data_IF_769632966613
#
_entry.id   IF_769632966613
#
_cell.length_a   1.000
_cell.length_b   1.000
_cell.length_c   1.000
_cell.angle_alpha   90.00
_cell.angle_beta   90.00
_cell.angle_gamma   90.00
#
_symmetry.space_group_name_H-M   'P 1'
#
loop_
_entity.id
_entity.type
_entity.pdbx_description
1 polymer ?
#
# COMPACT_ATOMS: atom_id res chain seq x y z
N UNK A 1 -20.21 -7.93 -15.67
CA UNK A 1 -19.14 -7.93 -16.10
C UNK A 1 -19.05 -8.41 -17.64
N UNK A 2 -18.19 -7.66 -18.25
CA UNK A 2 -18.28 -8.01 -19.98
C UNK A 2 -16.90 -8.83 -20.11
N UNK A 3 -17.37 -10.11 -20.96
CA UNK A 3 -15.97 -10.98 -21.67
C UNK A 3 -16.08 -10.95 -23.32
N UNK A 4 -14.76 -10.75 -23.27
CA UNK A 4 -14.80 -10.79 -25.07
C UNK A 4 -14.66 -11.95 -25.18
N UNK A 5 -14.84 -12.89 -26.89
CA UNK A 5 -14.72 -14.12 -27.30
C UNK A 5 -13.35 -14.43 -26.77
N UNK A 6 -12.48 -14.29 -26.80
CA UNK A 6 -11.04 -14.18 -26.68
C UNK A 6 -11.04 -14.44 -24.96
N UNK A 7 -11.67 -13.68 -24.20
CA UNK A 7 -11.52 -14.16 -22.41
C UNK A 7 -12.29 -15.47 -22.31
N UNK A 8 -13.75 -15.41 -23.24
CA UNK A 8 -14.34 -16.52 -22.74
C UNK A 8 -13.21 -17.80 -22.95
N UNK A 9 -13.01 -17.95 -24.43
CA UNK A 9 -12.15 -19.16 -24.84
C UNK A 9 -10.81 -19.55 -23.89
N UNK A 10 -10.07 -18.18 -23.33
CA UNK A 10 -9.43 -18.72 -22.41
C UNK A 10 -9.87 -19.36 -21.36
N UNK A 11 -11.12 -18.99 -20.75
CA UNK A 11 -11.63 -19.23 -19.16
C UNK A 11 -12.52 -20.77 -19.70
N UNK A 12 -12.63 -21.17 -20.79
CA UNK A 12 -13.30 -21.93 -21.10
C UNK A 12 -11.84 -23.35 -21.17
N UNK A 13 -10.93 -22.94 -21.80
CA UNK A 13 -9.79 -24.06 -21.68
C UNK A 13 -9.33 -24.41 -20.20
N UNK A 14 -9.03 -22.97 -19.69
CA UNK A 14 -8.82 -23.41 -18.05
C UNK A 14 -9.43 -23.95 -17.36
N UNK A 15 -10.85 -23.87 -17.52
CA UNK A 15 -11.96 -24.74 -17.07
C UNK A 15 -11.94 -26.45 -17.54
N UNK A 16 -11.51 -26.24 -18.86
CA UNK A 16 -11.37 -28.02 -19.28
C UNK A 16 -9.88 -28.79 -18.74
N UNK A 17 -9.14 -27.86 -18.25
CA UNK A 17 -8.22 -28.48 -17.76
C UNK A 17 -8.31 -28.60 -16.45
N UNK A 18 -8.98 -27.69 -15.41
CA UNK A 18 -9.44 -28.01 -14.58
C UNK A 18 -10.38 -29.22 -14.06
N UNK A 19 -11.13 -29.78 -15.16
CA UNK A 19 -11.84 -30.46 -14.69
C UNK A 19 -11.05 -32.23 -14.67
N UNK A 20 -10.15 -31.90 -15.61
CA UNK A 20 -9.08 -33.07 -15.98
C UNK A 20 -8.29 -33.03 -14.80
N UNK A 21 -7.56 -32.06 -14.20
CA UNK A 21 -6.69 -32.29 -13.16
C UNK A 21 -7.27 -32.25 -11.52
N UNK A 22 -8.71 -31.97 -11.58
CA UNK A 22 -9.99 -32.27 -10.19
C UNK A 22 -11.08 -32.90 -11.02
N UNK A 23 -11.30 -34.13 -10.70
CA UNK A 23 -12.41 -34.95 -11.63
C UNK A 23 -13.45 -34.24 -10.44
N UNK A 24 -13.21 -34.59 -9.06
CA UNK A 24 -14.57 -34.40 -8.21
C UNK A 24 -15.22 -32.81 -8.22
N UNK A 25 -14.43 -32.03 -8.97
CA UNK A 25 -15.01 -30.40 -8.65
C UNK A 25 -15.61 -30.42 -10.58
N UNK A 26 -15.39 -31.69 -11.12
CA UNK A 26 -15.58 -31.40 -12.25
C UNK A 26 -17.03 -30.83 -13.23
N UNK A 27 -18.15 -31.15 -12.50
CA UNK A 27 -19.77 -30.86 -12.37
C UNK A 27 -19.82 -29.39 -12.29
N UNK A 28 -19.13 -28.73 -11.30
CA UNK A 28 -18.93 -27.91 -11.52
C UNK A 28 -18.46 -26.89 -12.55
N UNK A 29 -17.08 -26.80 -13.37
CA UNK A 29 -16.60 -26.59 -13.96
C UNK A 29 -17.27 -26.78 -15.24
N UNK A 30 -17.90 -28.02 -15.43
CA UNK A 30 -18.96 -28.01 -16.86
C UNK A 30 -19.84 -27.09 -16.87
N UNK A 31 -20.36 -26.75 -15.90
CA UNK A 31 -21.39 -25.77 -15.82
C UNK A 31 -21.02 -24.32 -16.15
N UNK A 32 -19.76 -23.45 -15.60
CA UNK A 32 -19.10 -22.58 -15.90
C UNK A 32 -18.64 -22.78 -17.64
N UNK A 33 -18.18 -23.66 -18.29
CA UNK A 33 -17.87 -23.92 -19.61
C UNK A 33 -18.84 -23.51 -20.14
N UNK A 34 -20.30 -24.52 -20.08
CA UNK A 34 -21.57 -24.05 -21.00
C UNK A 34 -21.80 -22.59 -20.55
N UNK A 35 -21.95 -22.23 -19.69
CA UNK A 35 -22.34 -20.83 -19.49
C UNK A 35 -21.45 -19.70 -20.56
N UNK A 36 -19.95 -20.06 -20.32
CA UNK A 36 -19.16 -19.25 -20.80
C UNK A 36 -19.10 -19.49 -22.68
N UNK A 37 -19.44 -21.03 -23.18
CA UNK A 37 -19.46 -20.99 -24.53
C UNK A 37 -21.15 -20.90 -25.09
N UNK A 38 -22.18 -20.57 -24.50
CA UNK A 38 -23.66 -19.79 -25.01
C UNK A 38 -23.87 -18.35 -24.53
N UNK A 39 -22.35 -17.68 -23.97
CA UNK A 39 -22.36 -16.32 -23.68
C UNK A 39 -23.80 -15.70 -22.69
N UNK A 40 -23.89 -16.37 -21.95
CA UNK A 40 -24.25 -16.25 -20.44
C UNK A 40 -23.99 -15.08 -19.70
N UNK A 41 -24.08 -14.02 -20.11
CA UNK A 41 -23.36 -13.30 -19.37
C UNK A 41 -24.25 -12.32 -18.01
N UNK A 42 -25.25 -12.47 -18.01
CA UNK A 42 -25.74 -12.27 -16.38
C UNK A 42 -25.18 -13.54 -15.21
N UNK A 43 -24.64 -14.57 -15.19
CA UNK A 43 -24.09 -15.26 -14.53
C UNK A 43 -22.31 -14.83 -14.38
N UNK A 44 -21.79 -14.21 -15.37
CA UNK A 44 -20.70 -13.66 -15.42
C UNK A 44 -20.30 -13.45 -13.81
N UNK A 45 -20.87 -11.94 -13.25
CA UNK A 45 -19.91 -11.64 -11.76
C UNK A 45 -20.09 -12.46 -10.86
N UNK A 46 -20.73 -13.99 -10.55
CA UNK A 46 -20.71 -14.88 -9.86
C UNK A 46 -19.61 -15.74 -9.69
N UNK A 47 -18.62 -15.52 -11.12
CA UNK A 47 -17.46 -15.82 -10.75
C UNK A 47 -16.63 -15.54 -10.18
N UNK A 48 -16.89 -14.19 -9.86
CA UNK A 48 -15.90 -13.30 -9.74
C UNK A 48 -16.45 -12.20 -8.06
N UNK A 49 -17.63 -12.63 -7.86
CA UNK A 49 -18.06 -12.20 -6.46
C UNK A 49 -17.61 -12.60 -5.35
N UNK A 50 -16.50 -13.46 -5.05
CA UNK A 50 -15.53 -13.59 -3.92
C UNK A 50 -14.30 -12.96 -3.77
N UNK A 51 -14.04 -12.73 -4.70
CA UNK A 51 -12.50 -11.46 -5.16
C UNK A 51 -13.29 -10.18 -4.87
N UNK A 52 -12.19 -9.72 -3.70
CA UNK A 52 -12.73 -8.24 -3.26
C UNK A 52 -11.80 -6.94 -4.17
N UNK A 53 -12.79 -6.18 -4.46
CA UNK A 53 -12.47 -5.14 -5.60
C UNK A 53 -11.10 -4.57 -4.88
N UNK A 54 -10.23 -4.95 -3.28
CA UNK A 54 -9.21 -4.39 -3.12
C UNK A 54 -9.31 -3.26 -2.50
N UNK A 55 -7.86 -2.83 -2.20
CA UNK A 55 -7.74 -0.91 -1.55
C UNK A 55 -6.95 -0.92 -2.50
N UNK A 56 -6.92 0.62 -2.43
CA UNK A 56 -6.15 1.58 -3.74
C UNK A 56 -4.57 1.32 -3.26
N UNK A 57 -3.71 1.48 -4.11
CA UNK A 57 -2.09 2.24 -3.35
C UNK A 57 -1.96 2.92 -2.27
N UNK A 58 -2.86 3.93 -2.23
CA UNK A 58 -2.98 4.55 -1.61
C UNK A 58 -3.74 4.59 0.01
N UNK A 59 -4.43 3.74 0.09
CA UNK A 59 -4.78 2.91 1.06
C UNK A 59 -3.92 1.99 1.68
N UNK A 60 -3.28 1.80 0.97
CA UNK A 60 -2.64 0.28 1.48
C UNK A 60 -1.06 1.13 2.36
N UNK A 61 -0.98 2.61 1.34
CA UNK A 61 0.45 3.01 2.24
C UNK A 61 -0.16 4.33 3.23
N UNK A 62 -1.53 3.91 3.42
CA UNK A 62 -1.52 5.05 4.37
C UNK A 62 -1.90 3.83 5.59
N UNK A 63 -2.37 2.81 5.57
CA UNK A 63 -2.04 2.07 6.67
C UNK A 63 -0.29 1.41 7.09
N UNK A 64 0.79 1.25 5.92
CA UNK A 64 1.76 0.98 6.32
C UNK A 64 2.24 1.89 6.90
N UNK A 65 2.09 3.30 6.40
CA UNK A 65 2.80 4.64 7.30
C UNK A 65 2.27 4.55 8.84
N UNK A 66 0.80 4.03 8.92
CA UNK A 66 0.48 4.08 10.29
C UNK A 66 1.22 2.86 10.94
N UNK A 67 1.42 1.78 10.45
CA UNK A 67 2.13 0.67 11.30
C UNK A 67 3.64 1.40 11.37
N UNK A 68 4.57 1.96 10.67
CA UNK A 68 5.45 2.26 10.83
C UNK A 68 5.83 3.12 11.92
N UNK A 69 4.72 4.59 11.90
CA UNK A 69 4.74 5.64 13.23
C UNK A 69 4.61 4.87 14.26
N UNK A 70 3.71 3.89 14.67
CA UNK A 70 3.45 2.80 15.93
C UNK A 70 4.99 2.35 15.94
N UNK A 71 5.87 1.56 15.24
CA UNK A 71 6.71 0.97 15.36
C UNK A 71 8.28 2.36 16.06
N UNK A 72 7.91 3.10 15.60
CA UNK A 72 8.84 4.15 15.99
C UNK A 72 8.26 4.73 16.80
N UNK A 73 6.94 5.11 17.52
CA UNK A 73 6.38 4.73 18.99
C UNK A 73 6.77 3.95 19.67
N UNK A 74 6.86 2.70 19.55
CA UNK A 74 7.41 1.32 20.28
C UNK A 74 8.66 1.29 20.88
N UNK A 75 9.66 1.90 19.85
CA UNK A 75 11.22 1.59 20.15
C UNK A 75 11.11 3.12 21.04
N UNK A 76 11.02 4.04 20.79
CA UNK A 76 11.48 5.87 21.08
C UNK A 76 11.02 5.29 22.87
N UNK A 77 9.30 4.56 23.28
CA UNK A 77 9.09 4.64 24.56
C UNK A 77 10.47 3.81 25.04
N UNK A 78 10.68 2.23 24.35
CA UNK A 78 11.57 1.32 25.11
C UNK A 78 12.95 1.79 25.64
N UNK A 79 13.60 2.93 24.74
CA UNK A 79 14.54 3.75 24.96
C UNK A 79 14.62 4.91 26.29
N UNK A 80 13.79 5.22 26.28
CA UNK A 80 12.87 6.08 27.06
C UNK A 80 13.20 6.31 28.73
N UNK A 81 13.80 6.79 29.08
CA UNK A 81 14.69 6.73 30.84
C UNK A 81 13.22 6.95 31.66
N UNK A 82 12.74 7.83 31.70
CA UNK A 82 11.58 8.46 32.19
C UNK A 82 9.94 8.18 31.62
N UNK A 83 9.21 7.82 31.73
CA UNK A 83 8.55 6.54 31.12
C UNK A 83 6.63 7.55 31.78
N UNK A 84 6.84 8.60 32.73
CA UNK A 84 5.84 8.81 33.31
C UNK A 84 4.61 9.44 32.34
N UNK A 85 3.68 8.95 32.21
CA UNK A 85 2.81 9.76 31.80
C UNK A 85 2.36 9.28 30.64
N UNK A 86 3.15 8.26 30.01
CA UNK A 86 3.12 7.32 28.33
C UNK A 86 2.75 5.64 28.97
N UNK A 87 1.66 5.39 28.96
CA UNK A 87 1.24 3.97 28.94
C UNK A 87 1.75 2.70 28.21
N UNK A 88 2.02 2.13 28.65
CA UNK A 88 2.45 1.49 27.07
C UNK A 88 1.63 0.38 26.17
N UNK A 89 0.35 0.75 26.91
CA UNK A 89 -0.77 0.34 26.09
C UNK A 89 -1.20 1.56 25.09
N UNK A 90 -0.32 3.05 25.22
CA UNK A 90 -0.80 3.64 24.72
C UNK A 90 -0.14 3.56 22.95
N UNK A 91 1.52 3.14 23.43
CA UNK A 91 2.23 2.97 22.34
C UNK A 91 2.26 1.67 21.60
N UNK A 92 1.36 1.14 21.65
CA UNK A 92 1.43 -0.92 21.16
C UNK A 92 0.07 -0.26 19.88
N UNK A 93 0.37 -0.56 18.58
CA UNK A 93 -0.46 -0.44 17.56
C UNK A 93 -2.14 -1.26 18.15
N UNK A 94 -2.93 -0.66 18.71
CA UNK A 94 -4.07 -0.93 19.09
C UNK A 94 -5.08 -1.80 17.74
N UNK A 95 -4.89 -1.74 16.59
CA UNK A 95 -5.68 -2.54 15.52
C UNK A 95 -6.69 -1.84 14.89
N UNK A 96 -7.70 -2.27 14.00
CA UNK A 96 -8.87 -0.96 13.29
C UNK A 96 -9.96 -2.19 13.86
N UNK A 97 -11.36 -1.17 13.71
CA UNK A 97 -12.27 -1.80 14.10
C UNK A 97 -12.83 -3.01 12.75
N UNK A 98 -13.10 -4.28 13.44
CA UNK A 98 -13.27 -5.21 12.81
C UNK A 98 -15.01 -4.98 11.82
N UNK A 99 -15.92 -4.33 12.49
CA UNK A 99 -17.15 -3.74 11.89
C UNK A 99 -17.20 -2.60 10.89
N UNK A 100 -16.45 -1.40 11.22
CA UNK A 100 -16.56 -0.06 10.43
C UNK A 100 -15.21 -0.22 9.80
N UNK A 101 -14.11 -0.85 10.12
CA UNK A 101 -12.46 -0.79 9.30
C UNK A 101 -12.16 -2.29 9.10
N UNK A 102 -12.78 -3.24 8.71
CA UNK A 102 -12.39 -4.54 8.50
C UNK A 102 -11.18 -4.71 7.41
N UNK A 103 -11.44 -3.73 5.99
CA UNK A 103 -10.42 -4.14 5.04
C UNK A 103 -8.97 -3.51 5.17
N UNK A 104 -9.02 -2.20 6.08
CA UNK A 104 -7.74 -2.13 7.05
C UNK A 104 -7.51 -2.81 7.89
N UNK A 105 -7.84 -3.41 8.86
CA UNK A 105 -7.94 -4.24 9.76
C UNK A 105 -7.06 -5.95 8.94
N UNK A 106 -7.73 -6.37 8.26
CA UNK A 106 -7.50 -7.57 7.27
C UNK A 106 -6.29 -7.07 6.51
N UNK A 107 -5.98 -5.99 5.93
CA UNK A 107 -4.29 -5.92 5.11
C UNK A 107 -3.14 -5.61 6.39
N UNK A 108 -3.68 -4.90 7.27
CA UNK A 108 -2.91 -4.71 8.73
C UNK A 108 -2.68 -6.12 9.07
N UNK A 109 -3.33 -6.89 9.27
CA UNK A 109 -3.03 -8.50 9.13
C UNK A 109 -2.25 -9.03 8.42
N UNK A 110 -2.58 -8.65 6.86
CA UNK A 110 -1.92 -9.58 6.19
C UNK A 110 -0.25 -9.31 6.07
N UNK A 111 -0.19 -7.47 6.46
CA UNK A 111 1.59 -7.11 6.66
C UNK A 111 2.32 -7.69 7.41
N UNK A 112 1.44 -7.90 8.58
CA UNK A 112 2.02 -7.97 9.94
C UNK A 112 2.26 -9.83 9.64
N UNK A 113 1.30 -11.04 9.45
CA UNK A 113 1.50 -12.08 9.78
C UNK A 113 1.66 -13.27 8.34
N UNK A 114 1.33 -12.62 7.04
CA UNK A 114 1.03 -12.95 6.19
C UNK A 114 2.69 -12.71 5.35
N UNK A 115 3.09 -11.14 5.60
CA UNK A 115 4.21 -10.78 5.10
C UNK A 115 5.46 -11.15 5.97
N UNK A 116 5.03 -11.16 7.51
CA UNK A 116 5.95 -11.22 8.70
C UNK A 116 6.82 -9.92 9.17
N UNK A 117 6.20 -8.65 8.71
CA UNK A 117 6.35 -7.54 9.93
C UNK A 117 6.20 -7.06 10.67
N UNK A 118 6.69 -5.79 11.65
CA UNK A 118 6.22 -5.57 12.46
C UNK A 118 6.22 -6.32 13.79
N UNK A 119 6.96 -7.75 13.92
CA UNK A 119 6.74 -9.16 14.64
C UNK A 119 6.91 -8.11 16.34
N UNK A 120 7.70 -7.17 16.48
CA UNK A 120 7.15 -6.44 17.71
C UNK A 120 5.97 -6.07 18.68
N UNK A 121 5.03 -5.91 17.12
CA UNK A 121 3.09 -5.90 17.44
C UNK A 121 2.60 -7.24 17.77
N UNK A 122 3.10 -8.29 16.98
CA UNK A 122 2.58 -10.01 17.44
C UNK A 122 2.16 -9.93 18.78
N UNK A 123 1.00 -10.27 18.62
CA UNK A 123 0.86 -11.22 20.08
C UNK A 123 0.69 -12.60 20.42
N UNK A 124 1.04 -13.09 21.36
CA UNK A 124 1.45 -14.20 21.92
C UNK A 124 0.19 -14.75 21.64
N UNK A 125 -1.08 -15.02 21.35
CA UNK A 125 -2.02 -15.18 21.63
C UNK A 125 -2.29 -16.21 20.51
N UNK A 126 -3.33 -17.46 20.43
CA UNK A 126 -3.46 -18.25 18.86
C UNK A 126 -4.33 -17.15 18.06
N UNK A 127 -4.71 -16.36 18.43
CA UNK A 127 -5.71 -15.04 17.33
C UNK A 127 -5.02 -14.23 17.51
N UNK A 128 -4.56 -13.16 16.79
CA UNK A 128 -4.03 -12.02 16.32
C UNK A 128 -6.15 -11.22 16.39
N UNK A 129 -6.51 -11.10 17.11
CA UNK A 129 -7.51 -9.72 16.94
C UNK A 129 -6.32 -8.40 17.29
N UNK A 130 -6.06 -7.83 16.23
CA UNK A 130 -5.77 -6.41 16.46
C UNK A 130 -7.33 -5.69 16.09
N UNK A 131 -8.32 -6.31 16.85
CA UNK A 131 -9.67 -5.45 16.65
C UNK A 131 -9.76 -4.43 18.53
N UNK A 132 -9.68 -2.93 17.65
CA UNK A 132 -9.81 -2.08 18.19
C UNK A 132 -11.16 -2.15 19.25
N UNK A 133 -12.14 -2.90 18.24
CA UNK A 133 -13.80 -2.26 19.23
C UNK A 133 -14.20 -0.85 19.10
N UNK A 134 -12.98 -0.14 18.42
CA UNK A 134 -13.36 1.17 18.11
C UNK A 134 -13.18 1.69 16.59
N UNK A 135 -13.69 2.71 16.01
CA UNK A 135 -13.04 3.36 14.95
C UNK A 135 -11.66 4.15 15.16
N UNK A 136 -10.55 3.70 14.46
CA UNK A 136 -9.28 4.54 14.41
C UNK A 136 -8.33 5.34 13.61
N UNK A 137 -8.47 4.89 12.47
CA UNK A 137 -8.59 5.49 11.27
C UNK A 137 -8.78 7.01 11.08
N UNK A 138 -9.44 7.98 11.66
CA UNK A 138 -9.44 9.09 11.92
C UNK A 138 -8.20 9.75 13.07
N UNK A 139 -8.20 8.93 14.16
CA UNK A 139 -7.13 9.30 14.72
C UNK A 139 -5.87 8.98 14.70
N UNK A 140 -5.47 7.97 13.60
CA UNK A 140 -4.18 8.05 13.29
C UNK A 140 -3.79 8.64 12.06
N UNK A 141 -5.11 8.85 11.83
CA UNK A 141 -4.74 10.52 10.48
C UNK A 141 -3.98 11.85 10.65
N UNK A 142 -4.65 12.08 12.49
CA UNK A 142 -4.53 13.64 13.18
C UNK A 142 -2.68 12.79 13.78
N UNK A 143 -2.55 11.57 14.75
CA UNK A 143 -1.38 10.81 14.78
C UNK A 143 -0.10 11.09 14.04
N UNK A 144 -0.29 10.97 12.38
CA UNK A 144 0.11 11.21 11.09
C UNK A 144 0.68 12.22 10.67
N UNK A 145 -0.30 13.27 10.91
CA UNK A 145 0.25 14.56 10.54
C UNK A 145 0.85 14.93 11.38
N UNK A 146 0.58 14.61 12.46
CA UNK A 146 2.26 15.49 13.64
C UNK A 146 3.53 14.65 13.93
N UNK A 147 3.47 13.54 13.21
CA UNK A 147 4.66 12.80 12.78
C UNK A 147 5.78 13.23 11.96
N UNK A 148 4.71 13.59 10.98
CA UNK A 148 5.26 14.09 9.34
C UNK A 148 5.34 15.16 9.59
N UNK A 149 4.97 15.91 10.49
CA UNK A 149 5.57 17.39 10.92
C UNK A 149 6.84 17.50 11.49
N UNK A 150 7.23 16.60 12.31
CA UNK A 150 8.58 15.98 12.89
C UNK A 150 9.73 15.36 12.07
N UNK A 151 9.37 15.23 10.50
CA UNK A 151 9.92 14.55 10.03
C UNK A 151 10.47 13.09 10.26
N UNK A 152 9.46 12.41 10.48
CA UNK A 152 9.59 11.04 10.63
C UNK A 152 10.58 10.47 11.23
N UNK A 153 10.66 11.04 12.11
CA UNK A 153 12.11 10.80 13.19
C UNK A 153 11.92 9.66 13.23
N UNK A 154 13.02 8.91 13.59
CA UNK A 154 12.94 7.35 14.08
C UNK A 154 13.57 7.20 15.36
N UNK A 155 13.66 8.35 16.29
CA UNK A 155 13.69 8.35 18.23
C UNK A 155 13.07 9.75 18.09
N UNK A 156 12.42 8.95 19.49
CA UNK A 156 11.48 10.46 19.76
C UNK A 156 11.35 10.89 20.82
N UNK A 157 11.68 11.77 21.36
CA UNK A 157 11.62 12.39 22.74
C UNK A 157 10.34 11.60 23.60
N UNK A 158 10.00 12.24 24.87
CA UNK A 158 8.79 11.73 25.61
C UNK A 158 7.82 12.70 25.14
N UNK A 159 8.25 13.94 24.96
CA UNK A 159 7.05 15.10 24.46
C UNK A 159 6.74 14.99 23.05
N UNK A 160 7.39 14.86 22.13
CA UNK A 160 6.85 14.44 20.66
C UNK A 160 6.36 13.40 20.84
N UNK A 161 6.83 11.66 21.57
CA UNK A 161 5.98 10.74 21.77
C UNK A 161 4.14 11.36 22.36
N UNK A 162 3.98 12.40 23.11
CA UNK A 162 2.39 12.45 23.91
C UNK A 162 2.39 13.76 22.48
N UNK A 163 2.77 14.54 22.01
CA UNK A 163 1.93 15.20 20.72
C UNK A 163 1.80 14.20 20.02
N UNK A 164 2.35 13.38 19.66
CA UNK A 164 2.03 12.56 18.42
C UNK A 164 0.60 11.72 18.92
N UNK A 165 0.53 11.01 20.32
CA UNK A 165 -0.61 10.45 20.36
C UNK A 165 -2.19 11.12 20.50
N UNK A 166 -1.46 12.56 21.08
CA UNK A 166 -2.95 13.00 21.23
C UNK A 166 -3.46 13.71 20.01
N UNK A 167 -2.50 13.55 18.87
CA UNK A 167 -2.89 14.12 17.33
C UNK A 167 -3.12 15.86 17.55
N UNK A 168 -1.86 16.61 18.29
CA UNK A 168 -2.12 17.78 18.87
C UNK A 168 -0.75 18.14 17.91
N UNK A 169 -0.76 19.15 16.49
CA UNK A 169 0.23 19.89 16.42
C UNK A 169 0.49 21.19 17.13
N UNK A 170 1.62 20.90 17.96
CA UNK A 170 2.62 21.94 18.76
C UNK A 170 2.57 22.43 17.74
N UNK A 171 2.56 23.80 17.35
CA UNK A 171 3.05 25.13 16.21
C UNK A 171 3.96 25.54 17.14
N UNK A 172 5.19 25.56 16.50
CA UNK A 172 5.87 25.93 17.25
C UNK A 172 6.10 27.29 17.58
N UNK A 173 6.05 28.42 18.92
CA UNK A 173 6.01 29.28 19.31
C UNK A 173 6.62 29.87 18.32
N UNK A 174 6.17 30.95 17.17
CA UNK A 174 7.25 31.86 16.39
C UNK A 174 7.26 32.98 17.15
N UNK A 175 8.74 33.00 17.59
CA UNK A 175 9.23 33.97 18.41
C UNK A 175 8.99 35.19 17.72
N UNK A 176 7.81 36.22 17.90
CA UNK A 176 7.21 37.21 16.92
C UNK A 176 8.01 38.35 17.10
N UNK A 177 9.77 38.46 18.00
CA UNK A 177 10.45 39.42 17.91
C UNK A 177 11.45 38.85 16.56
N UNK A 178 11.18 37.98 15.77
CA UNK A 178 11.84 38.01 14.49
C UNK A 178 11.43 38.43 12.98
N UNK A 179 9.75 38.08 13.63
CA UNK A 179 9.41 39.03 12.25
C UNK A 179 9.36 40.93 11.99
N UNK A 180 9.28 41.33 13.55
CA UNK A 180 9.37 43.06 13.90
C UNK A 180 10.68 43.12 13.70
N UNK A 181 12.15 42.49 13.16
CA UNK A 181 13.36 43.03 12.88
C UNK A 181 13.38 42.67 11.16
N UNK A 182 12.47 42.40 10.72
CA UNK A 182 12.30 42.33 9.12
C UNK A 182 11.32 43.25 8.76
N UNK A 183 10.66 43.97 9.10
CA UNK A 183 9.64 45.23 8.74
C UNK A 183 10.29 46.23 8.96
N UNK A 184 11.65 46.39 9.88
CA UNK A 184 12.35 48.08 9.76
C UNK A 184 12.74 48.31 8.14
N UNK A 185 12.44 49.37 7.39
CA UNK A 185 13.17 49.33 6.48
C UNK A 185 14.97 50.66 6.92
N UNK A 186 15.88 49.80 6.19
CA UNK A 186 16.65 50.41 6.22
C UNK A 186 16.56 52.11 5.21
N UNK A 187 16.75 52.79 6.44
CA UNK A 187 16.41 54.37 5.78
C UNK A 187 18.25 54.73 5.36
N UNK A 188 18.14 54.09 3.80
CA UNK A 188 19.06 54.88 3.06
C UNK A 188 18.72 56.59 2.84
N UNK A 189 19.84 57.28 3.66
CA UNK A 189 19.87 58.65 3.12
C UNK A 189 19.99 58.84 1.29
N UNK A 190 19.65 59.92 1.43
CA UNK A 190 18.83 60.43 0.17
C UNK A 190 20.66 61.02 -0.89
N UNK A 191 20.42 60.12 -1.81
CA UNK A 191 21.27 61.02 -2.46
C UNK A 191 20.75 61.36 -4.19
N UNK A 192 21.29 62.53 -4.25
CA UNK A 192 20.54 63.06 -5.51
C UNK A 192 20.30 63.07 -6.84
N UNK A 193 19.38 63.30 -7.31
CA UNK A 193 19.21 63.09 -9.39
C UNK A 193 19.36 64.45 -9.62
N UNK A 194 20.61 63.43 -10.73
CA UNK A 194 20.97 64.71 -11.50
C UNK A 194 20.34 64.36 -13.20
N UNK A 195 19.78 64.74 -13.69
CA UNK A 195 19.88 64.28 -15.31
C UNK A 195 20.66 64.74 -16.06
N UNK A 196 20.77 63.62 -17.04
CA UNK A 196 20.56 64.62 -18.41
C UNK A 196 21.37 63.28 -19.31
N UNK A 197 20.79 63.62 -20.82
CA UNK A 197 21.14 63.41 -22.35
C UNK A 197 21.58 61.67 -23.16
N UNK A 198 20.18 61.87 -23.68
CA UNK A 198 20.06 60.88 -24.81
C UNK A 198 21.38 60.98 -25.84
N UNK A 199 21.49 59.76 -26.45
CA UNK A 199 21.63 59.77 -27.74
C UNK A 199 21.50 58.90 -28.79
N UNK A 200 20.80 58.48 -29.90
CA UNK A 200 20.72 57.53 -31.14
C UNK A 200 21.85 56.69 -31.40
N UNK A 201 21.49 55.72 -31.66
CA UNK A 201 22.21 54.61 -32.99
C UNK A 201 21.49 53.12 -33.23
N UNK A 202 20.84 53.28 -34.47
CA UNK A 202 20.07 52.03 -35.05
C UNK A 202 21.52 51.05 -35.55
N UNK A 203 21.78 50.24 -35.36
CA UNK A 203 22.46 49.16 -36.27
C UNK A 203 22.67 47.73 -36.17
N UNK A 204 21.59 47.08 -37.57
CA UNK A 204 21.54 45.71 -37.96
C UNK A 204 22.30 44.72 -37.58
N UNK A 205 21.76 43.26 -37.88
CA UNK A 205 22.65 42.13 -38.22
C UNK A 205 23.47 41.50 -37.98
N UNK A 206 23.94 40.23 -37.50
CA UNK A 206 23.59 39.29 -37.76
C UNK A 206 23.76 37.76 -37.12
N UNK A 207 23.21 36.86 -37.04
CA UNK A 207 23.45 35.32 -36.53
C UNK A 207 24.75 34.49 -35.58
N UNK A 208 24.08 33.45 -35.14
CA UNK A 208 24.43 31.99 -35.26
C UNK A 208 23.99 31.36 -33.83
N UNK A 209 23.28 30.25 -34.31
CA UNK A 209 23.19 28.94 -33.73
C UNK A 209 22.19 28.69 -32.76
N UNK A 210 21.19 28.04 -33.38
CA UNK A 210 20.28 26.85 -32.12
C UNK A 210 21.27 26.00 -31.78
N UNK A 211 21.12 25.29 -29.86
CA UNK A 211 21.45 24.22 -29.76
C UNK A 211 19.89 22.94 -29.65
N UNK A 212 19.73 22.32 -30.38
CA UNK A 212 18.70 21.29 -30.80
C UNK A 212 18.47 20.22 -29.74
N UNK A 213 17.37 19.90 -29.39
CA UNK A 213 17.46 18.53 -28.75
C UNK A 213 18.06 17.08 -29.09
N UNK A 214 18.98 16.46 -28.11
CA UNK A 214 19.30 14.76 -28.59
C UNK A 214 18.36 14.07 -28.01
N UNK A 215 17.88 13.01 -28.53
CA UNK A 215 17.34 12.32 -28.39
C UNK A 215 17.85 10.85 -29.11
N UNK A 216 18.38 9.82 -27.63
CA UNK A 216 18.98 8.90 -28.72
C UNK A 216 18.40 7.31 -27.87
N UNK A 217 17.48 6.77 -29.35
CA UNK A 217 16.76 5.42 -28.76
C UNK A 217 18.08 4.18 -29.21
N UNK A 218 17.69 3.37 -28.44
CA UNK A 218 18.31 2.08 -28.58
C UNK A 218 17.50 0.77 -28.60
N UNK A 219 16.84 0.36 -30.19
CA UNK A 219 16.10 -0.54 -30.17
C UNK A 219 16.58 -2.23 -29.41
N UNK A 220 16.54 -2.81 -29.35
CA UNK A 220 16.56 -4.31 -29.35
C UNK A 220 15.65 -5.22 -29.69
N UNK A 221 15.69 -6.03 -31.59
CA UNK A 221 15.21 -6.95 -31.49
C UNK A 221 15.23 -8.55 -31.02
N UNK A 222 14.14 -9.34 -31.01
CA UNK A 222 13.92 -10.47 -31.25
C UNK A 222 14.47 -12.00 -32.16
N UNK A 223 15.23 -12.93 -32.02
CA UNK A 223 15.07 -14.05 -32.90
C UNK A 223 16.01 -14.73 -31.98
N UNK A 224 15.99 -16.24 -31.15
CA UNK A 224 15.58 -17.79 -32.46
C UNK A 224 16.72 -18.22 -32.42
N UNK A 225 17.52 -19.67 -31.53
CA UNK A 225 16.07 -21.02 -31.76
C UNK A 225 16.66 -22.47 -30.96
N UNK A 226 16.09 -23.14 -30.43
CA UNK A 226 16.21 -24.62 -30.05
C UNK A 226 17.87 -25.05 -29.36
N UNK A 227 17.35 -26.27 -28.87
CA UNK A 227 16.73 -27.25 -28.67
C UNK A 227 17.58 -28.15 -27.62
N UNK A 228 17.30 -29.41 -27.28
CA UNK A 228 16.69 -30.65 -26.55
C UNK A 228 17.76 -30.59 -25.06
N UNK A 229 17.44 -31.40 -23.93
CA UNK A 229 16.64 -32.73 -23.87
C UNK A 229 17.06 -33.86 -22.82
N UNK A 230 16.48 -33.38 -21.75
CA UNK A 230 16.55 -35.04 -21.19
C UNK A 230 15.80 -35.24 -20.33
N UNK A 231 15.15 -36.55 -19.91
CA UNK A 231 14.33 -36.95 -18.53
C UNK A 231 14.64 -38.18 -18.02
N UNK A 232 14.57 -38.25 -16.62
CA UNK A 232 13.98 -39.32 -15.81
C UNK A 232 13.98 -38.75 -14.93
N UNK A 233 12.73 -39.42 -13.81
CA UNK A 233 11.92 -40.69 -14.37
C UNK A 233 11.84 -41.45 -12.66
N UNK A 234 11.34 -41.45 -11.67
CA UNK A 234 10.59 -42.21 -10.89
C UNK A 234 9.40 -41.97 -10.16
N UNK A 235 8.37 -43.22 -10.21
CA UNK A 235 7.82 -43.90 -9.86
C UNK A 235 7.10 -44.05 -8.37
N UNK A 236 5.71 -43.75 -8.09
CA UNK A 236 4.48 -44.70 -8.10
C UNK A 236 4.76 -45.12 -6.91
N UNK A 237 3.82 -45.56 -5.84
CA UNK A 237 2.82 -45.88 -4.87
C UNK A 237 2.16 -46.09 -4.72
N UNK A 238 1.00 -46.80 -5.17
CA UNK A 238 -0.46 -46.50 -4.74
C UNK A 238 -0.75 -47.59 -3.43
N UNK A 239 -1.63 -47.33 -3.20
CA UNK A 239 -2.59 -47.91 -2.28
C UNK A 239 -4.28 -47.37 -1.72
N UNK A 240 -5.03 -48.38 -2.33
CA UNK A 240 -6.31 -47.96 -2.40
C UNK A 240 -6.94 -48.95 -1.57
N UNK A 241 -8.22 -49.02 -1.14
CA UNK A 241 -9.31 -49.53 -0.79
C UNK A 241 -9.13 -49.23 0.65
N UNK A 242 -10.52 -49.68 1.64
CA UNK A 242 -11.97 -49.26 1.16
C UNK A 242 -12.80 -48.54 1.85
N UNK A 243 -14.26 -47.99 1.32
CA UNK A 243 -15.02 -47.48 2.58
C UNK A 243 -15.91 -48.84 2.64
N UNK A 244 -16.23 -48.72 3.82
CA UNK A 244 -17.39 -50.39 4.50
C UNK A 244 -18.53 -49.23 4.59
N UNK A 245 -19.43 -49.79 3.72
CA UNK A 245 -20.98 -49.51 4.23
C UNK A 245 -21.13 -50.28 5.11
N UNK A 246 -22.04 -49.16 6.48
CA UNK A 246 -22.56 -49.59 7.30
C UNK A 246 -24.01 -49.15 7.31
N UNK A 247 -24.79 -49.84 6.41
CA UNK A 247 -26.46 -49.92 6.89
C UNK A 247 -27.00 -50.13 8.56
N UNK A 248 -27.70 -49.37 8.56
CA UNK A 248 -28.82 -49.66 9.77
C UNK A 248 -28.45 -48.85 11.03
N UNK A 249 -29.87 -48.52 11.55
CA UNK A 249 -30.44 -48.37 12.88
C UNK A 249 -30.41 -47.20 13.17
N UNK A 250 -31.24 -45.98 13.20
CA UNK A 250 -32.18 -45.88 14.66
C UNK A 250 -33.13 -44.87 14.57
N UNK A 251 -34.45 -44.86 14.83
CA UNK A 251 -35.18 -43.80 15.14
C UNK A 251 -35.75 -43.18 14.86
#
# INVERSE_FOLDING_TARGET
>A
MELSKKDRLMLINQYRILSILNPDGASSYNIRIKMLEQGYSLHYDEMVNWIDDGMSEGECKEIIDILEMYRCLWHSYKKLRDKKGISRKDVRFPGFDAKDEERELNYAEYVMYSLKRYKEFHQRRKLPNHDSYKVMLGQYRSMLSVWNSLGNRRLLTKEEIIQILNGEIAVPEIDDDLFEKMERPVMNETRPITEDFSIDGEEDFEDLAEDNYDEADEEITMGEEEAAGSYEGAAIGDDNEPYEEDEDNRQ
#
